data_IF_832988524384
#
_entry.id   IF_832988524384
#
_cell.length_a   1.000
_cell.length_b   1.000
_cell.length_c   1.000
_cell.angle_alpha   90.00
_cell.angle_beta   90.00
_cell.angle_gamma   90.00
#
_symmetry.space_group_name_H-M   'P 1'
#
loop_
_entity.id
_entity.type
_entity.pdbx_description
1 polymer ?
#
# COMPACT_ATOMS: atom_id res chain seq x y z
N UNK A 1 19.65 44.90 10.91
CA UNK A 1 19.99 43.09 10.00
C UNK A 1 19.81 41.61 11.10
N UNK A 2 18.87 40.85 10.12
CA UNK A 2 18.67 40.35 11.00
C UNK A 2 18.91 38.94 10.38
N UNK A 3 19.80 37.71 11.57
CA UNK A 3 20.29 36.84 11.61
C UNK A 3 19.46 35.99 11.05
N UNK A 4 19.35 35.66 9.65
CA UNK A 4 18.05 34.46 9.63
C UNK A 4 18.92 33.25 9.99
N UNK A 5 18.47 32.55 11.28
CA UNK A 5 18.98 31.24 11.71
C UNK A 5 18.36 30.12 10.88
N UNK A 6 18.93 29.57 9.55
CA UNK A 6 18.70 28.19 9.27
C UNK A 6 19.32 27.08 10.18
N UNK A 7 18.09 26.90 11.06
CA UNK A 7 18.38 26.18 12.03
C UNK A 7 18.01 24.44 11.09
N UNK A 8 19.28 24.09 10.76
CA UNK A 8 19.17 22.72 10.50
C UNK A 8 19.46 22.05 12.03
N UNK A 9 18.27 21.93 12.26
CA UNK A 9 17.94 20.73 13.51
C UNK A 9 18.07 19.44 13.17
N UNK A 10 19.59 18.77 13.43
CA UNK A 10 19.62 17.57 13.32
C UNK A 10 19.06 17.04 14.45
N UNK A 11 18.72 15.77 14.26
CA UNK A 11 17.72 15.16 15.62
C UNK A 11 18.65 14.10 16.11
N UNK A 12 19.52 15.33 16.73
CA UNK A 12 20.87 14.77 17.49
C UNK A 12 20.24 13.83 19.05
N UNK A 13 19.10 13.02 18.96
CA UNK A 13 18.80 12.28 19.78
C UNK A 13 18.96 10.72 19.70
N UNK A 14 19.03 10.00 19.12
CA UNK A 14 19.87 8.77 18.44
C UNK A 14 20.75 8.15 18.89
N UNK A 15 20.78 6.78 19.44
CA UNK A 15 21.81 6.21 20.17
C UNK A 15 22.90 6.02 18.69
N UNK A 16 24.08 6.41 19.15
CA UNK A 16 25.37 6.41 18.51
C UNK A 16 25.77 5.35 17.91
N UNK A 17 25.41 3.95 17.96
CA UNK A 17 25.65 3.14 16.85
C UNK A 17 24.73 2.53 15.32
N UNK A 18 23.83 4.13 14.71
CA UNK A 18 23.22 4.27 14.00
C UNK A 18 23.95 5.04 12.79
N UNK A 19 25.17 5.40 12.58
CA UNK A 19 25.66 5.94 11.51
C UNK A 19 26.45 4.74 10.59
N UNK A 20 26.57 3.65 10.71
CA UNK A 20 27.08 2.15 9.86
C UNK A 20 25.93 1.71 8.84
N UNK A 21 24.21 2.10 9.03
CA UNK A 21 23.89 1.43 7.90
C UNK A 21 23.40 3.02 7.23
N UNK A 22 24.36 3.88 6.25
CA UNK A 22 24.13 4.65 5.66
C UNK A 22 24.66 4.15 4.40
N UNK A 23 24.00 3.60 3.34
CA UNK A 23 24.59 2.53 2.17
C UNK A 23 23.73 1.58 1.47
N UNK A 24 23.41 0.69 2.09
CA UNK A 24 22.33 -0.54 1.55
C UNK A 24 20.87 0.61 1.17
N UNK A 25 20.83 0.87 -0.60
CA UNK A 25 19.42 1.23 -0.88
C UNK A 25 18.21 -0.19 -0.07
N UNK A 26 17.14 0.69 0.04
CA UNK A 26 16.40 0.21 0.55
C UNK A 26 15.30 -0.55 -0.57
N UNK A 27 16.02 -1.64 -1.00
CA UNK A 27 15.04 -3.17 -2.07
C UNK A 27 14.65 -3.93 -1.32
N UNK A 28 14.52 -4.15 -0.26
CA UNK A 28 13.63 -4.76 0.74
C UNK A 28 12.14 -4.59 0.23
N UNK A 29 11.50 -3.58 0.19
CA UNK A 29 10.07 -3.22 -0.58
C UNK A 29 9.84 -3.66 -2.13
N UNK A 30 11.48 -3.40 -2.88
CA UNK A 30 11.54 -4.51 -3.84
C UNK A 30 11.24 -5.82 -4.16
N UNK A 31 11.74 -6.37 -3.46
CA UNK A 31 11.83 -8.18 -3.00
C UNK A 31 10.64 -8.78 -2.59
N UNK A 32 9.63 -7.59 -1.52
CA UNK A 32 8.57 -8.45 -1.28
C UNK A 32 7.56 -7.96 -2.53
N UNK A 33 7.52 -7.07 -3.15
CA UNK A 33 6.61 -6.91 -4.49
C UNK A 33 7.30 -8.24 -5.48
N UNK A 34 8.35 -8.31 -5.63
CA UNK A 34 8.58 -8.92 -6.75
C UNK A 34 7.94 -10.65 -6.27
N UNK A 35 8.11 -10.96 -4.69
CA UNK A 35 7.39 -11.91 -4.40
C UNK A 35 5.96 -12.24 -4.83
N UNK A 36 5.51 -10.87 -4.03
CA UNK A 36 3.92 -11.34 -4.82
C UNK A 36 3.60 -11.65 -6.03
N UNK A 37 4.33 -10.53 -7.10
CA UNK A 37 4.09 -10.47 -8.24
C UNK A 37 4.07 -12.49 -8.92
N UNK A 38 5.55 -12.81 -8.30
CA UNK A 38 5.69 -14.21 -8.34
C UNK A 38 4.69 -15.20 -7.84
N UNK A 39 4.33 -14.63 -6.96
CA UNK A 39 3.52 -15.85 -6.41
C UNK A 39 2.29 -15.92 -6.94
N UNK A 40 1.43 -15.00 -7.32
CA UNK A 40 0.54 -14.16 -8.50
C UNK A 40 0.63 -15.45 -9.68
N UNK A 41 1.85 -15.41 -10.59
CA UNK A 41 2.24 -15.84 -11.63
C UNK A 41 1.75 -17.04 -11.10
N UNK A 42 3.06 -17.48 -10.29
CA UNK A 42 2.80 -18.93 -10.36
C UNK A 42 1.56 -19.57 -9.75
N UNK A 43 0.07 -19.08 -9.10
CA UNK A 43 -0.83 -19.58 -8.92
C UNK A 43 -1.65 -19.59 -10.63
N UNK A 44 -1.75 -18.58 -10.86
CA UNK A 44 -2.40 -18.21 -12.64
C UNK A 44 -1.67 -19.09 -13.30
N UNK A 45 -0.51 -19.92 -13.23
CA UNK A 45 0.25 -20.85 -14.79
C UNK A 45 -0.01 -22.28 -13.93
N UNK A 46 0.71 -22.72 -12.52
CA UNK A 46 0.80 -23.87 -12.29
C UNK A 46 -0.19 -24.11 -11.49
N UNK A 47 -0.60 -23.70 -10.53
CA UNK A 47 -1.74 -23.90 -9.61
C UNK A 47 -3.11 -24.09 -10.18
N UNK A 48 -3.67 -22.99 -11.05
CA UNK A 48 -4.81 -22.49 -12.08
C UNK A 48 -6.05 -22.19 -11.01
N UNK A 49 -5.86 -21.94 -9.97
CA UNK A 49 -6.69 -21.16 -8.67
C UNK A 49 -7.55 -20.49 -9.14
N UNK A 50 -8.46 -20.29 -8.33
CA UNK A 50 -10.07 -19.85 -8.86
C UNK A 50 -9.08 -18.18 -9.05
N UNK A 51 -9.52 -17.55 -10.28
CA UNK A 51 -9.59 -16.22 -10.95
C UNK A 51 -10.15 -15.32 -10.41
N UNK A 52 -10.45 -14.60 -9.88
CA UNK A 52 -10.87 -13.29 -9.09
C UNK A 52 -10.77 -12.33 -9.86
N UNK A 53 -11.26 -11.47 -10.42
CA UNK A 53 -11.12 -9.74 -10.87
C UNK A 53 -10.60 -8.98 -9.75
N UNK A 54 -10.66 -9.01 -8.53
CA UNK A 54 -10.17 -8.10 -7.80
C UNK A 54 -8.34 -8.82 -7.48
N UNK A 55 -7.84 -9.84 -7.81
CA UNK A 55 -6.77 -10.30 -7.48
C UNK A 55 -5.70 -9.54 -8.37
N UNK A 56 -5.75 -9.19 -9.85
CA UNK A 56 -5.05 -8.77 -10.48
C UNK A 56 -5.05 -6.78 -10.49
N UNK A 57 -6.27 -6.31 -9.70
CA UNK A 57 -6.47 -4.68 -9.36
C UNK A 57 -5.44 -4.59 -7.99
N UNK A 58 -5.24 -6.00 -6.73
CA UNK A 58 -4.91 -5.60 -5.76
C UNK A 58 -3.37 -5.48 -5.89
N UNK A 59 -3.00 -6.05 -6.97
CA UNK A 59 -1.41 -6.41 -7.42
C UNK A 59 -1.33 -4.99 -8.36
N UNK A 60 -2.06 -4.72 -9.21
CA UNK A 60 -2.06 -3.12 -9.45
C UNK A 60 -1.70 -2.59 -8.51
N UNK A 61 -2.32 -1.80 -7.17
CA UNK A 61 -2.24 -1.26 -6.32
C UNK A 61 -0.92 -0.99 -5.65
N UNK A 62 -0.55 -2.39 -5.76
CA UNK A 62 0.27 -3.14 -4.55
C UNK A 62 1.99 -2.82 -5.37
N UNK A 63 1.98 -2.84 -6.68
CA UNK A 63 3.07 -2.97 -7.74
C UNK A 63 2.96 -0.83 -7.70
N UNK A 64 2.01 -0.47 -8.07
CA UNK A 64 1.58 0.68 -8.24
C UNK A 64 2.49 2.07 -6.80
N UNK A 65 1.75 1.33 -6.24
CA UNK A 65 2.27 2.42 -4.94
C UNK A 65 3.52 2.22 -4.43
N UNK A 66 4.19 0.74 -4.68
CA UNK A 66 5.65 0.31 -4.64
C UNK A 66 6.32 1.25 -5.67
N UNK A 67 6.18 1.29 -6.86
CA UNK A 67 7.04 2.68 -8.17
C UNK A 67 6.52 3.47 -7.54
N UNK A 68 6.10 4.47 -7.02
CA UNK A 68 5.66 5.54 -6.46
C UNK A 68 6.87 5.32 -4.68
N UNK A 69 6.83 4.76 -4.47
CA UNK A 69 8.07 4.50 -3.21
C UNK A 69 9.18 4.09 -3.85
N UNK A 70 9.24 3.38 -4.96
CA UNK A 70 10.71 3.35 -5.44
C UNK A 70 11.39 5.00 -5.79
N UNK A 71 10.18 5.94 -6.76
CA UNK A 71 10.53 6.85 -7.42
C UNK A 71 11.15 7.50 -5.96
N UNK A 72 10.33 7.87 -5.35
CA UNK A 72 10.64 8.94 -4.10
C UNK A 72 11.70 8.20 -3.52
N UNK A 73 12.14 7.20 -3.08
CA UNK A 73 13.46 6.88 -2.77
C UNK A 73 14.32 7.21 -3.47
N UNK A 74 14.89 6.77 -4.33
CA UNK A 74 15.90 6.97 -6.19
C UNK A 74 16.17 8.35 -6.27
N UNK A 75 14.51 9.16 -5.80
CA UNK A 75 14.62 10.83 -6.04
C UNK A 75 15.97 11.36 -4.83
N UNK A 76 15.58 10.80 -3.60
CA UNK A 76 16.72 10.87 -2.36
C UNK A 76 18.14 10.68 -2.69
N UNK A 77 18.22 9.47 -3.31
CA UNK A 77 19.52 8.97 -3.37
C UNK A 77 20.25 9.92 -4.48
N UNK A 78 19.32 9.82 -5.48
CA UNK A 78 19.88 10.57 -6.45
C UNK A 78 20.51 12.23 -6.29
N UNK A 79 19.44 12.62 -5.85
CA UNK A 79 19.52 14.69 -4.77
C UNK A 79 20.77 14.19 -3.92
N UNK A 80 20.98 13.18 -2.81
CA UNK A 80 22.14 13.57 -2.52
C UNK A 80 21.42 14.29 -0.90
N UNK A 81 20.30 14.36 -1.22
CA UNK A 81 19.76 15.73 0.04
C UNK A 81 18.01 14.58 0.77
N UNK A 82 18.15 15.05 1.75
CA UNK A 82 16.71 14.08 2.34
C UNK A 82 15.42 14.13 1.45
N UNK A 83 15.05 15.27 0.97
CA UNK A 83 14.07 15.02 0.37
C UNK A 83 13.82 14.51 -0.61
N UNK A 84 12.83 13.72 -1.15
CA UNK A 84 12.71 12.60 -2.23
C UNK A 84 11.46 13.57 -3.00
N UNK A 85 10.61 13.12 -3.38
CA UNK A 85 9.30 13.85 -4.18
C UNK A 85 8.64 14.54 -3.26
N UNK A 86 8.51 15.61 -4.61
CA UNK A 86 7.80 17.08 -3.49
C UNK A 86 6.62 15.94 -3.39
N UNK A 87 5.81 16.43 -2.10
CA UNK A 87 4.51 16.19 -1.38
C UNK A 87 3.53 16.28 -1.68
N UNK A 88 3.62 17.39 -2.80
CA UNK A 88 2.05 17.41 -4.02
C UNK A 88 2.29 16.37 -5.01
N UNK A 89 3.65 16.33 -5.61
CA UNK A 89 3.63 15.28 -6.43
C UNK A 89 3.85 13.56 -5.79
N UNK A 90 3.92 13.29 -4.82
CA UNK A 90 3.72 11.93 -4.24
C UNK A 90 2.12 11.99 -4.28
N UNK A 91 1.77 12.63 -3.11
CA UNK A 91 -0.27 12.89 -3.10
C UNK A 91 -0.50 12.78 -4.68
N UNK A 92 -0.33 13.25 -5.36
CA UNK A 92 -0.86 13.49 -6.66
C UNK A 92 -0.61 12.05 -7.11
N UNK A 93 0.45 11.30 -7.30
CA UNK A 93 0.35 9.99 -7.95
C UNK A 93 0.07 8.74 -6.76
N UNK A 94 -0.26 9.05 -5.31
CA UNK A 94 -1.19 8.23 -5.20
C UNK A 94 -2.55 8.22 -4.94
N UNK A 95 -2.90 9.73 -5.12
CA UNK A 95 -4.23 10.18 -5.72
C UNK A 95 -4.63 9.12 -7.33
N UNK A 96 -3.90 9.33 -8.32
CA UNK A 96 -3.90 8.87 -9.54
C UNK A 96 -3.98 7.49 -9.59
N UNK A 97 -3.72 6.53 -8.68
CA UNK A 97 -3.49 5.52 -8.05
C UNK A 97 -4.35 4.87 -7.74
N UNK A 98 -4.65 5.54 -6.65
CA UNK A 98 -6.58 5.26 -5.94
C UNK A 98 -7.54 5.35 -6.41
N UNK A 99 -7.91 6.82 -7.27
CA UNK A 99 -8.99 6.89 -7.78
C UNK A 99 -8.81 5.37 -9.39
N UNK A 100 -7.83 5.39 -9.98
CA UNK A 100 -7.72 4.38 -10.98
C UNK A 100 -8.01 2.77 -10.88
N UNK A 101 -7.49 2.68 -9.56
CA UNK A 101 -8.37 1.05 -8.59
C UNK A 101 -9.77 1.67 -8.46
N UNK A 102 -10.19 2.38 -7.95
CA UNK A 102 -11.79 2.39 -7.59
C UNK A 102 -12.55 2.44 -8.71
N UNK A 103 -12.11 2.84 -9.74
CA UNK A 103 -12.82 2.78 -10.87
C UNK A 103 -12.65 1.35 -11.54
N UNK A 104 -11.74 0.84 -11.55
CA UNK A 104 -11.62 -0.63 -12.00
C UNK A 104 -12.01 -1.42 -11.35
N UNK A 105 -11.63 -1.60 -10.05
CA UNK A 105 -12.65 -1.88 -8.91
C UNK A 105 -13.87 -2.03 -9.08
N UNK A 106 -14.59 -0.77 -9.17
CA UNK A 106 -16.14 -0.66 -9.70
C UNK A 106 -16.59 -1.27 -11.00
N UNK A 107 -16.14 -0.87 -11.98
CA UNK A 107 -16.29 -0.89 -13.74
C UNK A 107 -15.95 -2.27 -14.31
N UNK A 108 -14.97 -2.77 -13.83
CA UNK A 108 -14.43 -4.31 -14.30
C UNK A 108 -14.56 -5.56 -13.64
N UNK A 109 -14.17 -5.22 -11.96
CA UNK A 109 -14.51 -6.20 -11.34
C UNK A 109 -15.54 -6.78 -10.24
N UNK A 110 -16.63 -5.24 -10.46
CA UNK A 110 -18.16 -5.33 -10.33
C UNK A 110 -18.40 -5.49 -8.64
N UNK A 111 -17.46 -5.03 -8.04
CA UNK A 111 -16.80 -4.84 -6.08
C UNK A 111 -18.42 -4.10 -6.05
N UNK A 112 -19.02 -4.42 -4.87
CA UNK A 112 -19.97 -4.74 -4.05
C UNK A 112 -19.56 -2.76 -3.69
N UNK A 113 -20.57 -1.63 -4.01
CA UNK A 113 -20.52 -0.46 -3.43
C UNK A 113 -20.71 -0.37 -1.72
N UNK A 114 -21.82 -1.24 -1.23
CA UNK A 114 -22.15 -1.24 -0.14
C UNK A 114 -20.67 -1.39 1.34
N UNK A 115 -21.05 -0.27 1.70
CA UNK A 115 -19.32 -0.64 2.86
C UNK A 115 -20.43 -1.56 3.98
N UNK A 116 -20.01 -2.73 4.68
CA UNK A 116 -20.58 -3.69 5.54
C UNK A 116 -19.71 -3.87 6.79
N UNK A 117 -20.24 -3.73 7.97
CA UNK A 117 -19.14 -3.54 8.84
C UNK A 117 -19.44 -4.85 9.74
N UNK A 118 -19.83 -6.24 9.25
CA UNK A 118 -19.82 -7.67 9.53
C UNK A 118 -19.45 -8.24 8.46
N UNK A 119 -20.77 -8.57 7.61
CA UNK A 119 -20.54 -9.42 6.62
C UNK A 119 -21.39 -9.39 5.54
N UNK A 120 -21.25 -9.16 4.28
CA UNK A 120 -21.60 -8.41 2.73
C UNK A 120 -23.24 -8.55 3.09
N UNK A 121 -23.91 -9.48 3.50
CA UNK A 121 -25.42 -9.18 3.21
C UNK A 121 -26.26 -9.18 4.95
N UNK A 122 -25.38 -8.29 5.41
CA UNK A 122 -26.02 -7.78 6.64
C UNK A 122 -25.89 -5.44 6.33
N UNK A 123 -27.00 -5.42 6.67
CA UNK A 123 -27.35 -4.08 6.35
C UNK A 123 -25.83 -3.35 6.06
N UNK A 124 -25.74 -2.28 5.32
CA UNK A 124 -24.78 -1.94 4.95
C UNK A 124 -24.88 -0.62 4.61
N UNK A 125 -23.79 0.63 4.51
CA UNK A 125 -24.24 1.90 3.74
C UNK A 125 -23.74 1.80 2.50
N UNK A 126 -24.77 2.12 1.49
CA UNK A 126 -24.17 2.25 0.24
C UNK A 126 -23.55 3.57 -0.07
N UNK A 127 -22.30 3.83 -0.79
CA UNK A 127 -21.35 4.64 -0.64
C UNK A 127 -21.58 5.74 -1.73
N UNK A 128 -22.13 4.80 -2.92
CA UNK A 128 -22.09 5.14 -4.34
C UNK A 128 -20.68 5.51 -5.15
N UNK A 129 -20.70 5.70 -6.46
CA UNK A 129 -19.75 6.12 -7.11
C UNK A 129 -18.94 6.67 -6.68
N UNK A 130 -19.14 8.08 -6.07
CA UNK A 130 -18.22 9.16 -5.22
C UNK A 130 -17.41 8.34 -4.26
N UNK A 131 -18.69 7.89 -2.79
CA UNK A 131 -18.84 7.92 -1.94
C UNK A 131 -17.19 6.72 -2.14
N UNK A 132 -17.63 5.53 -2.76
CA UNK A 132 -16.12 4.72 -2.86
C UNK A 132 -15.02 4.96 -3.39
N UNK A 133 -15.01 6.16 -4.38
CA UNK A 133 -13.89 6.54 -4.81
C UNK A 133 -13.19 7.47 -3.73
N UNK A 134 -14.11 8.27 -2.16
CA UNK A 134 -13.24 8.25 -1.67
C UNK A 134 -12.49 7.75 -0.68
N UNK A 135 -13.77 6.48 -0.29
CA UNK A 135 -13.55 5.75 0.58
C UNK A 135 -11.84 4.66 0.26
N UNK A 136 -11.75 4.47 -1.59
CA UNK A 136 -10.64 3.66 -1.70
C UNK A 136 -9.80 4.87 -1.77
N UNK A 137 -9.10 6.15 -1.88
CA UNK A 137 -8.35 7.48 -1.56
C UNK A 137 -8.21 7.42 -0.38
N UNK A 138 -8.92 7.32 0.78
CA UNK A 138 -9.08 7.40 2.01
C UNK A 138 -8.16 6.20 2.35
N UNK A 139 -8.27 4.86 2.04
CA UNK A 139 -8.08 3.59 2.22
C UNK A 139 -6.04 3.38 1.89
N UNK A 140 -6.05 3.85 0.39
CA UNK A 140 -4.81 3.54 -0.19
C UNK A 140 -3.75 4.52 0.16
N UNK A 141 -4.47 5.66 -0.01
CA UNK A 141 -3.54 6.92 0.40
C UNK A 141 -3.31 7.02 1.69
N UNK A 142 -4.28 6.38 2.82
CA UNK A 142 -3.69 6.76 3.82
C UNK A 142 -3.06 5.98 4.63
N UNK A 143 -3.50 4.23 4.32
CA UNK A 143 -2.10 3.57 4.54
C UNK A 143 -0.70 3.50 3.99
N UNK A 144 -0.81 3.95 3.02
CA UNK A 144 0.23 3.62 2.45
C UNK A 144 1.43 5.17 2.97
N UNK A 145 0.64 6.40 3.65
CA UNK A 145 1.28 7.41 4.43
C UNK A 145 1.33 6.89 6.46
N UNK A 146 0.36 6.38 6.55
CA UNK A 146 0.69 5.37 7.97
C UNK A 146 1.70 4.62 7.74
N UNK A 147 2.11 3.85 7.25
CA UNK A 147 3.06 2.60 7.38
C UNK A 147 4.42 3.54 6.54
N UNK A 148 4.74 4.24 6.03
CA UNK A 148 6.10 5.03 5.62
C UNK A 148 5.90 6.28 7.21
N UNK A 149 5.32 6.52 7.50
CA UNK A 149 5.27 7.24 9.20
C UNK A 149 5.83 6.38 9.91
N UNK A 150 5.66 4.56 9.94
CA UNK A 150 6.20 3.67 10.95
C UNK A 150 7.44 3.09 10.52
N UNK A 151 7.80 3.37 9.51
CA UNK A 151 9.18 2.99 8.99
C UNK A 151 10.14 3.75 9.65
N UNK A 152 10.06 4.39 10.72
CA UNK A 152 11.30 5.12 11.02
C UNK A 152 12.02 4.52 11.84
N UNK A 153 11.42 3.20 12.69
CA UNK A 153 12.03 2.16 13.79
C UNK A 153 12.85 0.72 12.83
N UNK A 154 13.81 0.56 13.43
CA UNK A 154 14.16 -0.95 12.75
C UNK A 154 13.61 -2.06 13.22
N UNK A 155 12.60 -2.38 11.74
CA UNK A 155 11.92 -3.46 11.92
C UNK A 155 9.96 -3.42 12.49
N UNK A 156 10.41 -2.13 12.74
CA UNK A 156 8.98 -1.91 13.15
C UNK A 156 7.46 -2.27 12.37
N UNK A 157 7.85 -1.28 11.04
CA UNK A 157 6.68 -1.39 10.15
C UNK A 157 6.83 -2.78 9.09
N UNK A 158 7.62 -3.39 9.26
CA UNK A 158 7.67 -5.06 8.41
C UNK A 158 7.56 -5.75 9.78
N UNK A 159 7.19 -5.61 10.67
CA UNK A 159 6.75 -6.42 12.22
C UNK A 159 4.97 -6.12 12.31
N UNK A 160 4.71 -4.96 11.50
CA UNK A 160 3.19 -4.33 11.87
C UNK A 160 3.01 -4.82 10.77
N UNK A 161 3.01 -4.69 9.84
CA UNK A 161 2.56 -5.16 8.49
C UNK A 161 2.64 -6.57 8.53
N UNK A 162 3.16 -7.73 8.65
CA UNK A 162 3.11 -8.93 9.04
C UNK A 162 1.57 -9.32 9.79
N UNK A 163 1.75 -8.86 10.43
CA UNK A 163 0.16 -9.23 11.58
C UNK A 163 -0.93 -8.85 10.46
N UNK A 164 -1.05 -7.69 10.03
CA UNK A 164 -1.98 -7.07 9.33
C UNK A 164 -1.83 -8.16 8.02
N UNK A 165 -1.09 -8.47 7.63
CA UNK A 165 -1.09 -9.35 6.16
C UNK A 165 -1.16 -10.97 6.84
N UNK A 166 -0.97 -11.75 7.53
CA UNK A 166 -1.69 -12.99 8.43
C UNK A 166 -3.06 -12.16 8.77
N UNK A 167 -3.61 -11.69 9.21
CA UNK A 167 -4.90 -11.54 9.41
C UNK A 167 -5.72 -11.26 8.08
N UNK A 168 -5.30 -10.91 7.04
CA UNK A 168 -5.92 -10.88 5.52
C UNK A 168 -5.83 -11.88 4.99
N UNK A 169 -4.72 -13.20 4.82
CA UNK A 169 -4.44 -14.46 4.36
C UNK A 169 -5.27 -15.42 4.96
N UNK A 170 -5.83 -15.35 6.42
CA UNK A 170 -6.68 -15.78 7.41
C UNK A 170 -8.31 -15.76 6.56
N UNK A 171 -7.91 -14.30 6.35
CA UNK A 171 -9.67 -13.84 5.93
C UNK A 171 -9.84 -14.54 4.69
N UNK A 172 -9.00 -13.96 3.74
CA UNK A 172 -8.93 -14.72 2.13
C UNK A 172 -9.12 -16.00 2.09
N UNK A 173 -8.34 -17.00 3.30
CA UNK A 173 -8.82 -18.47 3.09
C UNK A 173 -10.00 -18.63 3.56
N UNK A 174 -10.39 -18.30 4.84
CA UNK A 174 -11.88 -18.26 4.80
C UNK A 174 -12.62 -17.97 3.66
N UNK A 175 -12.89 -16.99 3.19
CA UNK A 175 -13.61 -16.38 2.38
C UNK A 175 -13.96 -17.48 1.31
N UNK A 176 -12.79 -18.15 0.56
CA UNK A 176 -12.34 -19.07 -0.47
C UNK A 176 -12.79 -20.20 0.30
N UNK A 177 -12.74 -20.71 1.37
CA UNK A 177 -13.94 -22.07 1.72
C UNK A 177 -15.22 -21.66 2.02
N UNK A 178 -15.57 -20.69 2.11
CA UNK A 178 -17.12 -20.56 2.18
C UNK A 178 -17.58 -19.98 1.03
N UNK A 179 -17.40 -19.66 -0.14
CA UNK A 179 -17.85 -18.94 -1.43
C UNK A 179 -19.69 -18.72 -1.80
N UNK A 180 -20.13 -19.54 -0.70
CA UNK A 180 -21.71 -19.23 -1.31
C UNK A 180 -21.87 -18.24 -0.38
N UNK A 181 -21.27 -17.99 0.85
CA UNK A 181 -21.22 -16.63 1.38
C UNK A 181 -20.96 -15.64 1.37
N UNK A 182 -19.55 -15.61 0.27
CA UNK A 182 -19.00 -14.20 -0.38
C UNK A 182 -19.30 -14.08 -2.06
N UNK A 183 -19.83 -14.71 -2.75
CA UNK A 183 -20.25 -14.61 -4.03
C UNK A 183 -18.32 -14.30 -4.87
N UNK A 184 -17.80 -14.85 -4.25
CA UNK A 184 -16.55 -14.72 -5.03
C UNK A 184 -16.37 -15.35 -6.56
N UNK A 185 -17.33 -15.56 -7.18
CA UNK A 185 -17.25 -16.09 -8.81
C UNK A 185 -18.25 -15.53 -9.11
#
# INVERSE_FOLDING_TARGET
MERRSLGHQVREAGPKGHAIKSGTPTLGGIAIIFAAVIAFVVEHIVVRGIRTRAAPLVLLAVVGAGLVGFLDDWLKLRRKHNQGLNKRAKFGLQLALALLFALLAEEWAGVNLNLTFTRYNLPGINLGHWGWAAFAVLVIVGTSNAVNFTDGLDGLAAGSSSFAFVCLAVLAYWQFRHPADYKLV
#
